data_IF_096088007082
#
_entry.id   IF_096088007082
#
_cell.length_a   1.000
_cell.length_b   1.000
_cell.length_c   1.000
_cell.angle_alpha   90.00
_cell.angle_beta   90.00
_cell.angle_gamma   90.00
#
_symmetry.space_group_name_H-M   'P 1'
#
loop_
_entity.id
_entity.type
_entity.pdbx_description
1 polymer ?
#
# COMPACT_ATOMS: atom_id res chain seq x y z
N UNK A 1 -11.17 28.31 0.33
CA UNK A 1 -12.11 28.43 -0.21
C UNK A 1 -13.43 27.15 0.61
N UNK A 2 -13.01 25.90 0.57
CA UNK A 2 -14.41 24.82 0.59
C UNK A 2 -14.79 25.14 1.80
N UNK A 3 -13.76 25.22 2.95
CA UNK A 3 -14.00 25.55 4.42
C UNK A 3 -14.92 26.12 4.45
N UNK A 4 -15.00 27.62 4.06
CA UNK A 4 -15.63 28.89 4.06
C UNK A 4 -17.12 28.25 3.69
N UNK A 5 -17.48 27.73 2.36
CA UNK A 5 -18.56 27.36 2.07
C UNK A 5 -19.13 26.76 2.74
N UNK A 6 -18.39 25.33 3.40
CA UNK A 6 -18.89 24.16 4.32
C UNK A 6 -19.49 25.06 5.73
N UNK A 7 -18.84 26.28 6.18
CA UNK A 7 -19.27 26.77 7.14
C UNK A 7 -20.95 27.51 6.96
N UNK A 8 -20.75 28.32 5.82
CA UNK A 8 -21.62 28.91 5.45
C UNK A 8 -23.33 28.05 4.79
N UNK A 9 -22.91 27.30 5.01
CA UNK A 9 -23.84 26.27 4.09
C UNK A 9 -24.41 26.13 2.60
N UNK A 10 -22.76 26.71 1.95
CA UNK A 10 -22.98 26.64 0.71
C UNK A 10 -22.65 25.18 -0.13
N UNK A 11 -23.11 25.06 -1.23
CA UNK A 11 -22.69 24.40 -2.40
C UNK A 11 -20.83 24.27 -2.26
N UNK A 12 -20.33 22.98 -2.38
CA UNK A 12 -18.81 23.20 -2.36
C UNK A 12 -18.46 21.99 -3.43
N UNK A 13 -17.25 22.29 -3.91
CA UNK A 13 -16.57 20.72 -4.28
C UNK A 13 -15.78 20.42 -3.77
N UNK A 14 -15.76 18.85 -3.02
CA UNK A 14 -14.70 18.13 -1.99
C UNK A 14 -13.01 18.01 -3.22
N UNK A 15 -12.11 17.20 -2.16
CA UNK A 15 -11.15 17.46 -2.74
C UNK A 15 -11.08 15.87 -3.88
N UNK A 16 -11.78 15.39 -3.92
CA UNK A 16 -12.65 14.25 -4.79
C UNK A 16 -13.15 14.63 -6.20
N UNK A 17 -13.04 15.77 -6.35
CA UNK A 17 -14.53 16.71 -7.10
C UNK A 17 -15.88 15.81 -6.65
N UNK A 18 -16.12 15.44 -5.81
CA UNK A 18 -17.57 15.30 -5.31
C UNK A 18 -17.99 16.43 -4.85
N UNK A 19 -19.74 16.98 -5.61
CA UNK A 19 -20.18 18.16 -5.40
C UNK A 19 -20.98 17.85 -4.00
N UNK A 20 -21.18 18.67 -3.11
CA UNK A 20 -21.93 18.46 -1.94
C UNK A 20 -22.74 19.70 -2.26
N UNK A 21 -24.35 19.50 -2.11
CA UNK A 21 -25.02 20.67 -1.58
C UNK A 21 -25.24 20.93 -0.68
N UNK A 22 -25.94 22.24 -0.32
CA UNK A 22 -26.32 22.83 0.50
C UNK A 22 -27.50 22.15 1.82
N UNK A 23 -26.66 22.36 2.86
CA UNK A 23 -27.82 21.62 3.95
C UNK A 23 -29.44 21.95 3.90
N UNK A 24 -30.23 21.39 3.90
CA UNK A 24 -31.69 21.91 3.56
C UNK A 24 -32.59 21.32 5.31
N UNK A 25 -33.22 21.78 5.88
CA UNK A 25 -34.10 21.42 7.17
C UNK A 25 -35.29 20.33 6.44
N UNK A 26 -34.70 19.18 7.57
CA UNK A 26 -36.00 18.08 7.00
C UNK A 26 -37.21 18.07 8.27
N UNK A 27 -38.16 18.73 7.24
CA UNK A 27 -39.43 19.09 8.10
C UNK A 27 -40.45 17.16 8.61
N UNK A 28 -40.06 16.34 7.74
CA UNK A 28 -40.86 15.01 8.03
C UNK A 28 -39.76 14.42 9.04
N UNK A 29 -38.50 15.16 9.34
CA UNK A 29 -37.71 14.14 10.49
C UNK A 29 -38.71 14.07 11.87
N UNK A 30 -38.76 12.34 12.51
CA UNK A 30 -39.01 12.07 13.63
C UNK A 30 -38.29 11.64 14.37
N UNK A 31 -38.17 11.84 15.24
CA UNK A 31 -37.40 10.97 16.59
C UNK A 31 -37.48 10.06 17.02
N UNK A 32 -37.01 8.83 16.82
CA UNK A 32 -37.16 7.29 17.21
C UNK A 32 -36.90 6.93 18.52
N UNK A 33 -36.47 8.28 19.65
CA UNK A 33 -36.60 7.85 20.75
C UNK A 33 -37.93 7.84 21.56
N UNK A 34 -38.26 7.71 22.81
CA UNK A 34 -38.73 7.11 23.76
C UNK A 34 -40.11 8.26 24.09
N UNK A 35 -39.53 9.60 23.88
CA UNK A 35 -39.86 10.86 24.18
C UNK A 35 -40.62 11.52 23.25
N UNK A 36 -40.06 10.78 22.00
CA UNK A 36 -40.86 11.52 20.50
C UNK A 36 -40.52 12.91 20.34
N UNK A 37 -39.31 13.15 20.59
CA UNK A 37 -38.78 14.46 20.80
C UNK A 37 -39.09 15.72 19.89
N UNK A 38 -39.71 15.43 18.64
CA UNK A 38 -40.19 15.64 17.83
C UNK A 38 -41.61 16.62 17.68
N UNK A 39 -42.52 16.05 18.46
CA UNK A 39 -43.79 16.47 19.08
C UNK A 39 -43.80 17.67 20.03
N UNK A 40 -42.53 17.16 20.84
CA UNK A 40 -42.08 18.35 22.08
C UNK A 40 -42.04 19.44 21.50
N UNK A 41 -40.69 19.79 20.26
CA UNK A 41 -40.84 21.08 19.72
C UNK A 41 -41.29 21.10 18.50
N UNK A 42 -42.23 21.92 17.97
CA UNK A 42 -42.60 22.09 16.87
C UNK A 42 -41.34 22.43 15.62
N UNK A 43 -42.61 22.08 14.45
CA UNK A 43 -41.66 22.20 13.03
C UNK A 43 -40.99 23.58 12.73
N UNK A 44 -41.66 24.63 13.47
CA UNK A 44 -41.34 25.61 13.28
C UNK A 44 -40.20 26.05 13.55
N UNK A 45 -40.07 25.92 15.43
CA UNK A 45 -39.17 26.45 16.30
C UNK A 45 -38.15 25.57 16.11
N UNK A 46 -38.03 23.84 15.30
CA UNK A 46 -36.89 23.66 14.70
C UNK A 46 -35.99 23.99 13.36
N UNK A 47 -37.28 24.92 12.62
CA UNK A 47 -36.65 25.65 11.24
C UNK A 47 -36.31 26.97 11.60
N UNK A 48 -36.56 27.46 12.58
CA UNK A 48 -35.69 28.56 13.60
C UNK A 48 -34.96 28.50 13.86
N UNK A 49 -34.31 27.40 14.46
CA UNK A 49 -33.14 27.19 15.19
C UNK A 49 -32.21 26.82 14.45
N UNK A 50 -32.95 25.63 13.17
CA UNK A 50 -31.59 25.45 11.64
C UNK A 50 -31.07 26.86 11.39
N UNK A 51 -31.91 27.96 10.62
CA UNK A 51 -31.79 28.98 10.22
C UNK A 51 -30.91 29.87 11.41
N UNK A 52 -30.99 30.02 12.32
CA UNK A 52 -30.13 30.47 13.07
C UNK A 52 -28.30 29.60 13.54
N UNK A 53 -28.61 28.51 13.68
CA UNK A 53 -27.53 27.54 12.99
C UNK A 53 -26.96 27.86 11.91
N UNK A 54 -27.17 28.26 10.64
CA UNK A 54 -26.34 27.74 9.50
C UNK A 54 -26.22 29.52 8.98
N UNK A 55 -26.81 30.55 9.99
CA UNK A 55 -26.73 31.84 9.45
C UNK A 55 -25.38 32.48 9.77
N UNK A 56 -24.62 31.51 11.15
CA UNK A 56 -24.04 32.38 11.72
C UNK A 56 -22.54 32.05 11.27
N UNK A 57 -22.23 31.08 9.88
CA UNK A 57 -21.36 31.05 9.49
C UNK A 57 -20.08 30.74 9.60
N UNK A 58 -19.92 30.34 10.62
CA UNK A 58 -18.32 29.91 11.48
C UNK A 58 -18.48 29.03 12.32
N UNK A 59 -17.36 28.00 12.58
CA UNK A 59 -17.23 27.32 13.21
C UNK A 59 -17.27 27.20 14.81
N UNK A 60 -16.32 28.24 14.80
CA UNK A 60 -16.57 28.61 16.43
C UNK A 60 -18.07 28.90 16.77
N UNK A 61 -18.67 30.59 16.54
CA UNK A 61 -19.89 30.66 16.79
C UNK A 61 -21.23 29.33 16.57
N UNK A 62 -20.67 28.40 15.61
CA UNK A 62 -21.80 27.29 15.87
C UNK A 62 -21.90 26.98 17.05
N UNK A 63 -20.39 26.19 17.64
CA UNK A 63 -20.17 25.58 18.99
C UNK A 63 -20.59 26.51 19.66
N UNK A 64 -20.60 27.66 19.75
CA UNK A 64 -21.25 29.09 20.64
C UNK A 64 -22.86 28.82 21.00
N UNK A 65 -23.34 28.89 19.77
CA UNK A 65 -25.08 28.89 19.36
C UNK A 65 -25.29 27.16 20.39
N UNK A 66 -24.62 26.45 20.28
CA UNK A 66 -25.15 24.98 20.78
C UNK A 66 -24.95 25.26 22.25
N UNK A 67 -23.88 25.64 22.45
CA UNK A 67 -23.92 25.89 24.29
C UNK A 67 -24.86 26.64 24.95
N UNK A 68 -25.23 27.68 24.10
CA UNK A 68 -26.42 28.95 24.30
C UNK A 68 -27.66 27.77 24.38
N UNK A 69 -27.50 27.01 22.85
CA UNK A 69 -28.63 26.58 23.17
C UNK A 69 -29.12 24.91 24.07
N UNK A 70 -27.93 24.34 24.17
CA UNK A 70 -28.06 23.23 25.00
C UNK A 70 -27.92 23.13 26.48
N UNK A 71 -28.26 22.75 27.35
CA UNK A 71 -27.89 22.48 28.73
C UNK A 71 -27.79 21.05 29.06
N UNK A 72 -26.43 19.97 29.30
CA UNK A 72 -26.13 18.66 29.71
C UNK A 72 -26.87 18.52 30.92
N UNK A 73 -27.66 17.41 31.17
CA UNK A 73 -28.10 16.75 32.64
C UNK A 73 -27.83 15.83 32.86
N UNK A 74 -26.99 15.34 34.04
CA UNK A 74 -26.65 14.03 34.53
C UNK A 74 -28.01 13.82 35.39
N UNK A 75 -28.84 12.23 34.53
CA UNK A 75 -30.13 11.50 34.91
C UNK A 75 -29.44 10.78 36.28
N UNK A 76 -28.52 9.99 36.23
CA UNK A 76 -28.22 9.01 37.20
C UNK A 76 -26.33 8.67 37.26
N UNK A 77 -25.45 8.94 38.27
CA UNK A 77 -24.69 8.63 38.35
C UNK A 77 -23.74 7.57 37.51
N UNK A 78 -24.77 6.57 38.18
CA UNK A 78 -24.04 4.95 37.74
C UNK A 78 -24.17 4.75 36.04
N UNK A 79 -25.50 5.35 35.82
CA UNK A 79 -25.95 4.82 34.24
C UNK A 79 -24.96 5.51 33.20
N UNK A 80 -24.74 7.14 33.35
CA UNK A 80 -24.19 8.61 32.89
C UNK A 80 -25.50 8.70 31.33
N UNK A 81 -26.69 8.56 31.86
CA UNK A 81 -27.93 8.83 31.36
C UNK A 81 -27.59 10.00 30.94
N UNK A 82 -27.00 11.22 29.64
CA UNK A 82 -27.36 11.86 29.38
C UNK A 82 -28.49 12.92 29.09
N UNK A 83 -29.29 13.84 29.09
CA UNK A 83 -30.55 14.58 28.75
C UNK A 83 -30.21 15.85 28.39
N UNK A 84 -30.74 16.44 26.90
CA UNK A 84 -30.11 17.67 26.71
C UNK A 84 -31.59 18.78 27.16
N UNK A 85 -31.43 20.09 27.27
CA UNK A 85 -32.63 20.59 27.83
C UNK A 85 -32.20 21.36 25.81
N UNK A 86 -33.22 22.24 25.75
CA UNK A 86 -33.27 23.12 24.58
C UNK A 86 -33.67 24.12 25.38
N UNK A 87 -32.38 25.10 25.57
CA UNK A 87 -32.53 26.14 26.25
C UNK A 87 -33.59 27.48 25.94
N UNK A 88 -33.68 27.29 24.51
CA UNK A 88 -34.65 28.78 23.94
C UNK A 88 -36.18 28.49 24.56
N UNK A 89 -36.38 26.87 24.25
CA UNK A 89 -37.83 26.44 24.82
C UNK A 89 -38.13 25.96 25.85
N UNK A 90 -37.18 25.99 26.81
CA UNK A 90 -37.00 24.93 28.09
C UNK A 90 -37.16 23.70 28.43
N UNK A 91 -37.69 23.43 26.69
CA UNK A 91 -37.72 21.99 26.51
C UNK A 91 -36.83 20.41 26.93
N UNK A 92 -37.07 19.56 27.60
CA UNK A 92 -36.36 18.49 27.15
C UNK A 92 -35.86 17.71 26.22
N UNK A 93 -35.41 17.24 24.88
CA UNK A 93 -34.89 16.87 24.14
C UNK A 93 -33.83 15.54 24.10
N UNK A 94 -33.98 14.78 23.35
CA UNK A 94 -32.59 14.32 23.07
C UNK A 94 -32.06 14.97 22.08
N UNK A 95 -30.23 14.77 22.05
CA UNK A 95 -29.61 15.09 21.25
C UNK A 95 -30.01 15.08 19.83
N UNK A 96 -30.28 13.71 19.23
CA UNK A 96 -30.52 13.95 17.76
C UNK A 96 -31.57 14.31 17.68
N UNK A 97 -32.75 14.50 18.46
CA UNK A 97 -33.90 15.62 17.97
C UNK A 97 -33.24 17.36 17.75
N UNK A 98 -32.13 17.60 18.46
CA UNK A 98 -31.60 19.19 18.87
C UNK A 98 -30.17 18.61 17.19
N UNK A 99 -29.80 18.13 16.87
CA UNK A 99 -29.18 18.15 15.97
C UNK A 99 -28.31 16.23 15.86
N UNK A 100 -29.07 16.06 14.31
CA UNK A 100 -28.70 14.69 13.81
C UNK A 100 -27.21 14.64 14.17
N UNK A 101 -26.12 15.18 14.12
CA UNK A 101 -25.08 15.16 13.99
C UNK A 101 -24.41 15.11 15.38
N UNK A 102 -24.77 14.09 16.32
CA UNK A 102 -24.25 14.31 17.72
C UNK A 102 -23.26 14.74 17.84
N UNK A 103 -22.01 14.12 17.54
CA UNK A 103 -20.68 14.50 17.66
C UNK A 103 -20.65 15.93 17.84
N UNK A 104 -21.07 16.77 17.25
CA UNK A 104 -20.72 18.07 17.16
C UNK A 104 -21.38 18.69 18.58
N UNK A 105 -22.47 18.17 18.75
CA UNK A 105 -22.98 18.57 20.46
C UNK A 105 -22.08 18.06 21.19
N UNK A 106 -21.40 17.02 21.77
CA UNK A 106 -20.33 16.61 22.65
C UNK A 106 -19.40 17.52 22.36
N UNK A 107 -18.61 17.49 20.82
CA UNK A 107 -17.45 18.24 21.05
C UNK A 107 -17.25 20.06 21.33
N UNK A 108 -18.99 20.93 20.89
CA UNK A 108 -19.32 21.92 21.47
C UNK A 108 -19.01 21.99 23.27
N UNK A 109 -19.52 20.95 23.70
CA UNK A 109 -19.79 20.88 25.56
C UNK A 109 -18.71 20.50 25.69
N UNK A 110 -17.50 19.34 25.38
CA UNK A 110 -16.70 18.94 25.47
C UNK A 110 -15.09 20.28 25.61
N UNK A 111 -15.56 21.24 24.86
CA UNK A 111 -14.53 22.37 24.15
C UNK A 111 -14.96 23.52 25.52
N UNK A 112 -16.28 23.53 25.73
CA UNK A 112 -16.31 24.42 27.04
C UNK A 112 -16.08 24.14 28.49
N UNK A 113 -16.50 22.92 28.41
CA UNK A 113 -16.38 22.36 29.65
C UNK A 113 -14.55 22.38 29.85
N UNK A 114 -13.79 21.90 29.34
CA UNK A 114 -12.09 22.38 29.27
C UNK A 114 -11.63 23.53 29.28
N UNK A 115 -12.50 24.82 28.97
CA UNK A 115 -12.06 25.95 28.49
C UNK A 115 -11.29 26.28 27.39
N UNK A 116 -11.48 25.24 26.44
CA UNK A 116 -10.65 25.12 25.14
C UNK A 116 -10.97 26.06 24.55
N UNK A 117 -10.14 26.91 23.79
CA UNK A 117 -10.10 27.82 22.21
C UNK A 117 -11.21 26.80 21.00
N UNK A 118 -11.87 27.79 20.88
CA UNK A 118 -13.12 27.09 20.06
C UNK A 118 -12.59 27.46 18.58
N UNK A 119 -11.86 26.86 17.95
CA UNK A 119 -11.24 27.14 17.23
C UNK A 119 -11.40 25.35 16.49
N UNK A 120 -11.22 25.60 15.07
CA UNK A 120 -11.88 24.20 14.39
C UNK A 120 -10.00 24.10 14.46
N UNK A 121 -9.00 23.18 15.12
CA UNK A 121 -7.43 23.06 15.33
C UNK A 121 -7.36 21.78 14.24
N UNK A 122 -8.13 21.37 13.52
CA UNK A 122 -7.78 20.72 12.49
C UNK A 122 -6.63 21.18 11.33
N UNK A 123 -5.49 20.66 11.24
CA UNK A 123 -4.27 21.53 9.87
C UNK A 123 -3.31 22.20 11.04
N UNK A 124 -3.88 22.53 12.72
CA UNK A 124 -2.32 23.66 12.70
C UNK A 124 -1.02 23.50 12.80
N UNK A 125 -0.06 24.14 12.78
CA UNK A 125 1.09 23.79 12.33
C UNK A 125 1.56 23.24 14.15
N UNK A 126 1.11 23.40 14.99
CA UNK A 126 1.10 22.45 16.56
C UNK A 126 0.44 21.47 16.23
N UNK A 127 1.15 19.94 15.37
CA UNK A 127 0.71 19.05 15.22
C UNK A 127 0.31 18.38 16.64
N UNK A 128 -1.18 17.65 16.72
CA UNK A 128 -1.84 16.83 17.69
C UNK A 128 -0.96 16.39 18.41
N UNK A 129 -1.95 15.32 19.37
CA UNK A 129 -1.08 14.61 20.29
C UNK A 129 -0.62 13.08 19.53
N UNK A 130 -0.78 12.93 18.51
CA UNK A 130 0.03 11.86 17.49
C UNK A 130 1.30 12.86 17.17
N UNK A 131 1.86 13.76 17.38
CA UNK A 131 2.75 14.31 17.06
C UNK A 131 4.15 13.93 17.21
N UNK A 132 5.19 13.06 16.83
CA UNK A 132 6.21 12.73 17.27
C UNK A 132 6.60 14.10 17.40
N UNK A 133 7.42 13.76 19.34
CA UNK A 133 8.82 15.00 19.86
C UNK A 133 9.94 15.05 18.74
N UNK A 134 9.97 16.13 18.55
CA UNK A 134 12.01 15.76 18.03
C UNK A 134 12.89 15.05 18.18
N UNK A 135 12.70 14.83 19.81
CA UNK A 135 13.48 13.52 20.48
C UNK A 135 13.11 12.07 19.77
N UNK A 136 11.96 12.17 19.25
CA UNK A 136 11.48 10.61 18.95
C UNK A 136 11.49 10.55 17.36
N UNK A 137 11.73 11.66 16.56
CA UNK A 137 11.97 11.75 15.60
C UNK A 137 13.32 11.31 15.42
N UNK A 138 14.42 11.92 16.08
CA UNK A 138 16.06 11.77 16.21
C UNK A 138 15.86 9.98 16.39
N UNK A 139 15.62 10.20 17.50
CA UNK A 139 16.06 8.38 17.68
C UNK A 139 15.57 7.21 16.99
N UNK A 140 13.99 7.50 15.95
CA UNK A 140 13.40 6.75 14.73
C UNK A 140 14.81 7.06 13.90
N UNK A 141 15.27 7.85 13.53
CA UNK A 141 16.06 8.50 12.47
C UNK A 141 17.77 7.69 13.09
N UNK A 142 18.04 8.10 14.20
CA UNK A 142 19.61 6.97 14.79
C UNK A 142 19.18 5.54 14.58
N UNK A 143 18.21 4.77 15.00
CA UNK A 143 17.63 3.91 14.73
C UNK A 143 17.55 2.98 12.91
N UNK A 144 17.12 3.72 11.98
CA UNK A 144 17.05 3.33 11.17
C UNK A 144 18.36 3.50 10.20
N UNK A 145 19.56 4.45 10.73
CA UNK A 145 20.63 4.42 10.09
C UNK A 145 21.96 3.37 10.52
N UNK A 146 21.34 2.95 12.02
CA UNK A 146 22.17 1.71 12.44
C UNK A 146 22.08 0.59 11.79
N UNK A 147 21.44 0.39 10.69
CA UNK A 147 21.21 -0.68 9.58
C UNK A 147 21.82 -0.63 8.56
N UNK A 148 22.87 -1.94 7.96
CA UNK A 148 23.25 -1.56 7.17
C UNK A 148 22.57 -1.14 5.71
N UNK A 149 23.41 -0.23 5.03
CA UNK A 149 22.60 -0.04 3.99
C UNK A 149 23.44 -0.51 2.52
N UNK A 150 22.86 -0.82 1.39
CA UNK A 150 23.77 -1.53 0.83
C UNK A 150 23.39 -0.59 -0.81
N UNK A 151 24.43 -0.69 -1.82
CA UNK A 151 23.95 0.41 -3.16
C UNK A 151 23.31 -0.38 -3.71
N UNK A 152 22.26 -0.10 -4.50
CA UNK A 152 21.07 -1.01 -5.38
C UNK A 152 21.76 -0.81 -6.63
N UNK A 153 22.35 -2.32 -7.38
CA UNK A 153 22.40 -2.44 -8.17
C UNK A 153 21.31 -1.86 -9.27
N UNK A 154 20.61 -1.57 -9.28
CA UNK A 154 19.39 -1.07 -10.35
C UNK A 154 19.35 0.50 -10.62
N UNK A 155 19.89 1.36 -9.54
CA UNK A 155 20.72 2.68 -9.67
C UNK A 155 21.83 2.82 -10.16
N UNK A 156 21.90 2.47 -11.16
CA UNK A 156 23.28 2.79 -11.95
C UNK A 156 23.95 4.04 -12.07
N UNK A 157 22.81 5.29 -12.11
CA UNK A 157 22.84 6.72 -12.55
C UNK A 157 23.39 7.87 -11.13
N UNK A 158 24.99 8.22 -10.79
CA UNK A 158 25.09 9.39 -10.20
C UNK A 158 24.49 9.67 -8.69
N UNK A 159 23.71 8.30 -8.40
CA UNK A 159 23.64 9.09 -6.71
C UNK A 159 23.81 7.73 -5.98
N UNK A 160 24.81 7.85 -5.55
CA UNK A 160 25.71 7.05 -4.13
C UNK A 160 24.45 6.61 -2.74
N UNK A 161 23.08 6.66 -3.43
CA UNK A 161 22.08 6.39 -2.51
C UNK A 161 22.10 4.92 -1.57
N UNK A 162 22.67 5.01 -0.52
CA UNK A 162 22.56 3.81 0.46
C UNK A 162 20.98 2.90 0.80
N UNK A 163 20.51 2.27 0.62
CA UNK A 163 19.28 1.73 0.88
C UNK A 163 19.31 0.75 1.88
N UNK A 164 18.41 0.49 2.79
CA UNK A 164 18.09 -0.21 3.80
C UNK A 164 17.81 -1.74 2.86
N UNK A 165 18.31 -2.82 3.48
CA UNK A 165 18.03 -4.29 2.62
C UNK A 165 16.79 -4.38 2.24
N UNK A 166 16.34 -4.82 1.10
CA UNK A 166 14.79 -5.40 0.75
C UNK A 166 14.46 -6.18 1.85
N UNK A 167 15.03 -6.84 2.13
CA UNK A 167 14.52 -8.11 3.26
C UNK A 167 14.31 -7.81 4.62
N UNK A 168 15.01 -6.22 4.65
CA UNK A 168 14.24 -5.77 6.10
C UNK A 168 12.64 -4.84 6.23
N UNK A 169 12.47 -6.17 7.07
CA UNK A 169 10.64 -6.24 7.10
C UNK A 169 10.55 -4.94 8.77
N UNK A 170 9.46 -4.31 8.81
CA UNK A 170 9.06 -4.35 10.39
C UNK A 170 9.20 -5.47 11.59
N UNK A 171 8.84 -6.75 11.37
CA UNK A 171 8.65 -8.22 12.23
C UNK A 171 9.99 -8.54 12.22
N UNK A 172 11.20 -8.42 11.15
CA UNK A 172 12.50 -8.29 11.86
C UNK A 172 13.29 -7.54 12.03
N UNK A 173 12.94 -6.12 11.83
CA UNK A 173 13.35 -4.93 13.03
C UNK A 173 13.05 -5.24 14.26
N UNK A 174 11.96 -5.52 14.49
CA UNK A 174 11.43 -5.55 15.67
C UNK A 174 12.03 -6.95 16.74
N UNK A 175 12.33 -7.75 15.82
CA UNK A 175 13.77 -8.94 16.20
C UNK A 175 14.71 -8.44 16.13
N UNK A 176 15.13 -7.63 15.86
CA UNK A 176 16.60 -7.75 16.07
C UNK A 176 16.39 -6.46 17.33
N UNK A 177 15.63 -5.77 17.49
CA UNK A 177 15.62 -4.84 18.28
C UNK A 177 15.24 -5.61 20.20
N UNK A 178 14.65 -6.80 19.99
CA UNK A 178 14.27 -7.73 20.90
C UNK A 178 15.41 -8.77 21.75
N UNK A 179 16.34 -8.34 20.43
CA UNK A 179 17.85 -8.81 20.80
C UNK A 179 18.58 -8.51 21.76
N UNK A 180 18.16 -8.77 23.33
CA UNK A 180 19.20 -7.91 24.30
C UNK A 180 20.46 -8.99 24.24
N UNK A 181 20.66 -9.74 23.90
CA UNK A 181 22.50 -10.38 23.60
C UNK A 181 23.14 -10.23 22.83
N UNK A 182 23.93 -9.36 23.18
CA UNK A 182 25.14 -9.15 22.22
C UNK A 182 26.07 -10.12 21.46
N UNK A 183 25.44 -11.18 21.86
CA UNK A 183 26.53 -12.51 21.29
C UNK A 183 25.51 -12.45 20.03
N UNK A 184 24.53 -12.89 19.96
CA UNK A 184 23.44 -13.14 19.00
C UNK A 184 23.24 -11.96 17.82
N UNK A 185 23.52 -10.80 18.34
CA UNK A 185 24.16 -9.81 17.08
C UNK A 185 25.45 -9.63 16.76
N UNK A 186 26.57 -10.50 16.90
CA UNK A 186 27.58 -10.57 16.57
C UNK A 186 27.65 -12.04 15.59
N UNK A 187 27.25 -13.23 16.14
CA UNK A 187 26.91 -14.05 14.97
C UNK A 187 26.12 -13.66 14.01
N UNK A 188 25.09 -12.43 13.98
CA UNK A 188 24.31 -12.24 12.47
C UNK A 188 25.20 -11.85 12.40
N UNK A 189 26.24 -10.50 12.74
CA UNK A 189 26.78 -10.25 11.80
C UNK A 189 27.81 -10.40 11.11
N UNK A 190 28.08 -11.42 11.80
CA UNK A 190 29.69 -12.25 11.10
C UNK A 190 28.97 -13.39 10.04
N UNK A 191 27.74 -13.85 10.51
CA UNK A 191 26.83 -14.94 8.88
C UNK A 191 26.77 -13.47 7.72
N UNK A 192 26.43 -11.99 8.23
CA UNK A 192 26.60 -11.16 6.82
C UNK A 192 27.42 -10.85 6.38
N UNK A 193 28.83 -10.67 7.29
CA UNK A 193 29.91 -10.48 6.38
C UNK A 193 30.88 -11.59 5.46
N UNK A 194 30.52 -13.09 6.04
CA UNK A 194 30.96 -14.07 5.22
C UNK A 194 30.09 -14.11 4.29
N UNK A 195 28.40 -14.12 4.33
CA UNK A 195 27.58 -14.18 3.18
C UNK A 195 28.42 -12.75 1.99
N UNK A 196 28.77 -12.03 2.31
CA UNK A 196 29.33 -10.68 1.76
C UNK A 196 30.35 -11.02 0.54
N UNK A 197 31.40 -11.69 1.67
CA UNK A 197 32.72 -12.41 1.14
C UNK A 197 32.45 -13.04 0.37
N UNK A 198 31.93 -14.55 0.09
CA UNK A 198 31.23 -15.55 -0.55
C UNK A 198 30.06 -14.77 -1.81
N UNK A 199 29.54 -13.84 -1.88
CA UNK A 199 29.51 -12.84 -3.08
C UNK A 199 30.40 -12.39 -4.08
N UNK A 200 31.79 -11.85 -3.10
CA UNK A 200 32.20 -10.90 -3.96
C UNK A 200 33.71 -12.53 -4.20
N UNK A 201 33.60 -13.19 -3.77
CA UNK A 201 34.66 -14.91 -4.45
C UNK A 201 33.71 -15.05 -5.41
N UNK A 202 32.61 -15.15 -5.61
CA UNK A 202 31.91 -16.16 -7.04
C UNK A 202 31.70 -14.92 -8.15
N UNK A 203 31.74 -13.53 -7.66
CA UNK A 203 31.76 -12.28 -8.65
C UNK A 203 33.35 -12.51 -9.31
N UNK A 204 34.68 -12.59 -9.00
CA UNK A 204 35.46 -12.88 -9.11
C UNK A 204 35.49 -13.85 -10.13
N UNK A 205 35.00 -15.52 -9.60
CA UNK A 205 35.57 -16.17 -10.44
C UNK A 205 34.20 -16.27 -11.77
N UNK A 206 33.12 -15.76 -11.77
CA UNK A 206 32.51 -15.34 -12.68
C UNK A 206 33.42 -14.67 -13.89
N UNK A 207 34.22 -13.16 -13.33
CA UNK A 207 34.55 -12.42 -14.19
C UNK A 207 36.04 -12.84 -14.63
N UNK A 208 36.53 -14.53 -14.03
CA UNK A 208 37.74 -14.90 -14.60
C UNK A 208 37.27 -15.99 -15.85
N UNK A 209 36.53 -16.31 -15.09
CA UNK A 209 35.39 -17.48 -16.40
C UNK A 209 35.48 -16.53 -17.91
N UNK A 210 34.97 -15.13 -17.77
CA UNK A 210 34.35 -14.55 -18.34
C UNK A 210 35.92 -13.98 -19.35
N UNK A 211 36.79 -14.06 -18.66
CA UNK A 211 37.94 -13.74 -19.57
C UNK A 211 38.69 -14.85 -20.02
N UNK A 212 38.41 -16.02 -19.35
CA UNK A 212 38.86 -16.86 -20.03
C UNK A 212 38.10 -17.09 -21.89
N UNK A 213 36.58 -17.38 -21.53
CA UNK A 213 36.03 -17.44 -22.99
C UNK A 213 36.37 -16.23 -23.60
N UNK A 214 36.99 -14.71 -23.65
CA UNK A 214 37.73 -14.04 -24.46
C UNK A 214 39.14 -14.38 -25.02
N UNK A 215 39.21 -15.87 -24.21
CA UNK A 215 40.96 -15.12 -24.74
C UNK A 215 41.33 -16.64 -25.17
N UNK A 216 39.82 -17.76 -25.36
CA UNK A 216 40.11 -19.11 -25.85
C UNK A 216 38.82 -19.53 -26.72
N UNK A 217 38.83 -19.48 -28.00
CA UNK A 217 37.49 -19.95 -28.70
C UNK A 217 36.85 -20.88 -28.36
N UNK A 218 37.43 -21.87 -27.69
CA UNK A 218 37.03 -23.50 -27.22
C UNK A 218 35.90 -23.15 -25.93
N UNK A 219 36.08 -22.07 -25.27
CA UNK A 219 35.34 -21.94 -23.93
C UNK A 219 34.13 -21.02 -24.29
N UNK A 220 33.38 -21.35 -23.64
CA UNK A 220 31.85 -20.08 -24.16
C UNK A 220 31.15 -19.95 -22.31
N UNK A 221 31.13 -19.18 -21.69
CA UNK A 221 30.62 -18.47 -20.63
C UNK A 221 29.21 -18.38 -21.21
N UNK A 222 28.35 -18.95 -19.64
CA UNK A 222 26.80 -18.68 -20.17
C UNK A 222 26.86 -18.67 -18.86
N UNK A 223 26.23 -17.35 -18.84
CA UNK A 223 25.59 -16.90 -17.25
C UNK A 223 24.19 -16.02 -17.59
N UNK A 224 23.37 -17.17 -16.52
CA UNK A 224 21.51 -16.78 -16.24
C UNK A 224 21.84 -16.20 -15.17
N UNK A 225 21.16 -15.14 -14.80
CA UNK A 225 20.35 -14.11 -13.95
C UNK A 225 19.19 -14.37 -13.75
N UNK A 226 18.84 -15.58 -12.63
CA UNK A 226 17.87 -16.08 -12.37
C UNK A 226 16.75 -14.65 -11.38
N UNK A 227 16.60 -13.88 -12.14
CA UNK A 227 15.97 -12.63 -11.60
C UNK A 227 14.59 -13.18 -11.42
N UNK A 228 13.50 -12.07 -10.35
CA UNK A 228 12.57 -12.39 -9.55
C UNK A 228 11.29 -12.92 -10.81
N UNK A 229 11.27 -13.76 -10.23
CA UNK A 229 9.58 -14.21 -11.00
C UNK A 229 8.46 -13.15 -10.74
N UNK A 230 8.25 -12.42 -12.06
CA UNK A 230 6.97 -11.74 -12.05
C UNK A 230 5.59 -12.44 -12.28
N UNK A 231 4.96 -12.40 -11.92
CA UNK A 231 3.67 -13.15 -11.67
C UNK A 231 2.85 -12.17 -13.33
N UNK A 232 2.30 -13.04 -14.17
CA UNK A 232 1.93 -12.44 -15.33
C UNK A 232 -0.01 -11.24 -14.55
N UNK A 233 0.30 -10.29 -15.80
CA UNK A 233 -0.27 -9.52 -15.69
C UNK A 233 -1.83 -9.75 -15.81
N UNK A 234 -2.78 -8.92 -14.90
CA UNK A 234 -4.18 -9.51 -14.38
C UNK A 234 -4.90 -9.10 -15.64
N UNK A 235 -5.06 -10.53 -16.56
CA UNK A 235 -6.73 -10.28 -17.48
C UNK A 235 -7.26 -11.44 -17.02
N UNK A 236 -8.39 -10.59 -17.41
CA UNK A 236 -10.25 -10.94 -16.85
C UNK A 236 -10.42 -12.42 -17.17
N UNK A 237 -9.89 -12.85 -18.07
CA UNK A 237 -10.24 -14.12 -18.81
C UNK A 237 -9.76 -15.79 -17.72
N UNK A 238 -10.69 -16.42 -18.42
CA UNK A 238 -10.62 -17.68 -17.50
C UNK A 238 -9.18 -18.47 -17.39
N UNK A 239 -9.02 -18.16 -18.80
CA UNK A 239 -7.68 -19.06 -19.21
C UNK A 239 -6.65 -18.42 -18.90
N UNK A 240 -6.10 -16.95 -18.90
CA UNK A 240 -5.28 -16.29 -18.06
C UNK A 240 -5.12 -17.01 -16.36
N UNK A 241 -6.22 -17.18 -15.70
CA UNK A 241 -6.26 -17.79 -14.44
C UNK A 241 -5.17 -18.94 -14.01
N UNK A 242 -5.43 -19.89 -15.18
CA UNK A 242 -4.58 -20.93 -15.12
C UNK A 242 -3.23 -21.27 -15.38
N UNK A 243 -2.72 -19.88 -16.62
CA UNK A 243 -1.49 -20.01 -17.15
C UNK A 243 -0.57 -18.75 -16.36
N UNK A 244 -1.48 -17.95 -15.18
CA UNK A 244 -0.71 -17.51 -14.10
C UNK A 244 0.04 -18.12 -13.11
N UNK A 245 0.10 -19.27 -13.54
CA UNK A 245 1.00 -20.30 -12.39
C UNK A 245 2.45 -20.75 -12.94
N UNK A 246 2.49 -20.33 -14.41
CA UNK A 246 3.46 -20.61 -15.41
C UNK A 246 4.50 -19.06 -15.01
N UNK A 247 5.42 -18.53 -14.07
CA UNK A 247 6.17 -17.66 -14.16
C UNK A 247 7.00 -17.79 -15.11
N UNK A 248 6.86 -16.34 -15.84
CA UNK A 248 7.93 -16.56 -16.74
C UNK A 248 9.40 -15.11 -16.40
N UNK A 249 10.05 -15.94 -17.14
CA UNK A 249 11.61 -15.11 -16.98
C UNK A 249 11.94 -13.92 -18.19
N UNK A 250 11.33 -12.46 -17.72
CA UNK A 250 12.02 -11.65 -18.52
C UNK A 250 12.75 -10.28 -18.34
N UNK A 251 14.17 -10.21 -18.58
CA UNK A 251 14.44 -8.67 -18.73
C UNK A 251 14.18 -7.93 -19.32
N UNK A 252 12.80 -8.46 -20.06
CA UNK A 252 12.29 -7.08 -21.42
C UNK A 252 10.90 -7.19 -21.33
N UNK A 253 10.09 -7.80 -20.38
CA UNK A 253 8.81 -7.84 -20.76
C UNK A 253 7.88 -6.32 -19.33
N UNK A 254 8.86 -5.84 -19.18
CA UNK A 254 8.31 -4.58 -18.43
C UNK A 254 8.09 -3.32 -19.43
N UNK A 255 9.04 -3.70 -20.44
CA UNK A 255 8.26 -2.40 -21.70
C UNK A 255 7.30 -2.52 -22.20
N UNK A 256 6.70 -4.16 -22.44
CA UNK A 256 5.17 -4.82 -22.71
C UNK A 256 4.24 -4.36 -21.79
N UNK A 257 4.53 -4.55 -20.42
CA UNK A 257 3.66 -4.14 -19.48
C UNK A 257 3.24 -2.42 -19.35
N UNK A 258 4.61 -1.66 -19.63
CA UNK A 258 3.68 -0.75 -19.36
C UNK A 258 3.15 0.26 -20.70
N UNK A 259 3.27 -0.93 -21.82
CA UNK A 259 2.23 -0.40 -23.05
C UNK A 259 1.28 -0.94 -22.94
N UNK A 260 1.05 -2.16 -22.35
CA UNK A 260 -0.16 -2.33 -22.37
C UNK A 260 -0.79 -1.98 -20.55
N UNK A 261 -0.52 -1.03 -20.09
CA UNK A 261 -1.18 0.10 -19.28
C UNK A 261 -2.03 0.81 -19.59
N UNK A 262 -1.30 1.69 -20.99
CA UNK A 262 -2.13 2.70 -21.74
C UNK A 262 -3.00 1.82 -22.62
N UNK A 263 -3.33 0.61 -22.67
CA UNK A 263 -4.29 0.09 -23.73
C UNK A 263 -5.45 0.20 -22.60
N UNK A 264 -6.84 0.81 -23.38
CA UNK A 264 -7.56 0.75 -22.81
C UNK A 264 -8.53 -0.86 -22.89
N UNK A 265 -8.33 -1.59 -24.12
CA UNK A 265 -9.04 -2.36 -24.58
C UNK A 265 -8.15 -3.83 -25.01
N UNK A 266 -8.02 -4.55 -24.47
CA UNK A 266 -7.00 -5.51 -24.65
C UNK A 266 -8.30 -7.07 -25.40
N UNK A 267 -9.01 -7.29 -26.51
CA UNK A 267 -9.88 -7.91 -26.42
C UNK A 267 -9.18 -9.52 -27.05
N UNK A 268 -8.77 -8.81 -28.27
CA UNK A 268 -7.93 -10.25 -29.14
C UNK A 268 -6.48 -10.24 -29.19
N UNK A 269 -5.31 -11.19 -29.42
CA UNK A 269 -4.45 -12.07 -29.56
C UNK A 269 -3.57 -11.00 -30.37
N UNK A 270 -4.18 -10.36 -31.73
CA UNK A 270 -3.84 -9.56 -32.91
C UNK A 270 -3.66 -8.49 -31.95
N UNK A 271 -4.47 -7.51 -31.23
CA UNK A 271 -4.19 -6.56 -30.26
C UNK A 271 -2.79 -6.77 -29.31
N UNK A 272 -2.90 -7.49 -28.61
CA UNK A 272 -1.64 -8.14 -27.87
C UNK A 272 -0.32 -8.42 -28.88
N UNK A 273 -0.32 -8.43 -30.05
CA UNK A 273 0.71 -8.68 -30.99
C UNK A 273 1.07 -7.65 -31.14
N UNK A 274 0.23 -6.78 -31.63
CA UNK A 274 0.09 -4.83 -31.68
C UNK A 274 0.81 -4.14 -30.89
N UNK A 275 0.68 -4.65 -29.32
CA UNK A 275 1.54 -3.88 -28.47
C UNK A 275 2.98 -4.43 -28.18
N UNK A 276 3.16 -5.54 -28.47
CA UNK A 276 4.49 -6.69 -28.51
C UNK A 276 5.32 -5.93 -29.56
N UNK A 277 4.89 -5.42 -31.10
CA UNK A 277 5.61 -5.26 -31.81
C UNK A 277 6.17 -3.68 -31.87
N UNK A 278 5.13 -2.77 -31.06
CA UNK A 278 5.40 -1.53 -30.86
C UNK A 278 6.15 -1.35 -29.50
N UNK A 279 6.19 -1.68 -28.38
CA UNK A 279 6.35 -1.19 -27.37
C UNK A 279 7.75 -1.10 -27.49
N UNK A 280 8.58 -1.52 -27.80
CA UNK A 280 10.44 -1.31 -28.25
C UNK A 280 10.85 -0.58 -29.02
N UNK A 281 11.31 0.50 -29.02
CA UNK A 281 12.13 1.68 -29.93
C UNK A 281 13.03 1.09 -31.14
N UNK A 282 14.12 0.29 -30.31
CA UNK A 282 15.48 0.56 -30.79
C UNK A 282 16.01 -0.76 -31.55
N UNK A 283 14.86 -2.19 -30.76
CA UNK A 283 15.27 -3.69 -31.34
C UNK A 283 13.93 -4.08 -30.98
N UNK A 284 12.93 -4.24 -32.36
CA UNK A 284 11.13 -4.71 -32.01
C UNK A 284 11.77 -5.99 -31.42
N UNK A 285 10.44 -6.54 -31.09
CA UNK A 285 10.25 -7.86 -30.32
C UNK A 285 10.32 -8.95 -31.91
N UNK A 286 10.80 -9.99 -31.87
CA UNK A 286 10.43 -11.03 -33.15
C UNK A 286 9.22 -11.78 -32.40
N UNK A 287 8.31 -11.79 -32.89
CA UNK A 287 7.00 -12.59 -31.95
C UNK A 287 6.96 -13.71 -33.20
N UNK A 288 6.77 -15.02 -32.98
CA UNK A 288 6.90 -16.02 -33.74
C UNK A 288 5.45 -16.83 -32.94
N UNK A 289 4.25 -17.13 -34.23
CA UNK A 289 2.89 -17.25 -33.76
C UNK A 289 3.15 -18.94 -33.99
N UNK A 290 3.12 -20.17 -32.27
CA UNK A 290 2.94 -21.28 -32.90
C UNK A 290 1.94 -22.00 -32.93
N UNK A 291 2.05 -22.87 -34.10
CA UNK A 291 0.58 -23.50 -34.40
C UNK A 291 0.37 -24.94 -33.40
N UNK A 292 -0.45 -25.72 -32.94
CA UNK A 292 -0.20 -26.55 -32.32
C UNK A 292 0.74 -27.68 -32.52
N UNK A 293 0.99 -28.07 -33.79
CA UNK A 293 2.16 -28.78 -34.35
C UNK A 293 3.61 -28.50 -34.31
N UNK A 294 3.67 -27.18 -34.18
CA UNK A 294 4.82 -26.50 -33.15
C UNK A 294 4.98 -27.18 -31.62
N UNK A 295 4.44 -28.10 -30.99
CA UNK A 295 4.43 -28.29 -29.57
C UNK A 295 4.66 -29.74 -29.66
N UNK A 296 6.10 -30.01 -29.31
CA UNK A 296 6.28 -31.56 -29.45
C UNK A 296 6.27 -31.97 -28.00
N UNK A 297 5.82 -32.90 -27.69
CA UNK A 297 4.99 -33.67 -26.43
C UNK A 297 6.60 -34.10 -25.80
N UNK A 298 6.49 -33.34 -24.56
CA UNK A 298 7.14 -33.37 -23.25
C UNK A 298 6.95 -34.65 -22.79
N UNK A 299 5.66 -35.33 -22.83
CA UNK A 299 5.78 -36.85 -22.19
C UNK A 299 6.56 -37.57 -22.15
N UNK A 300 7.23 -37.72 -23.61
CA UNK A 300 8.60 -38.63 -23.59
C UNK A 300 9.60 -38.27 -22.63
N UNK A 301 9.97 -36.53 -22.66
CA UNK A 301 10.98 -36.30 -22.04
C UNK A 301 10.89 -36.28 -20.59
N UNK A 302 9.38 -36.32 -19.95
CA UNK A 302 9.19 -36.28 -18.67
C UNK A 302 9.84 -38.06 -17.91
N UNK A 303 9.21 -38.77 -19.27
CA UNK A 303 9.34 -40.39 -18.67
C UNK A 303 10.58 -40.24 -18.73
N UNK A 304 11.56 -39.93 -19.56
CA UNK A 304 13.41 -40.21 -19.49
C UNK A 304 13.80 -39.49 -18.44
N UNK A 305 13.34 -38.59 -17.90
CA UNK A 305 13.46 -37.37 -16.84
C UNK A 305 13.50 -38.21 -15.28
N UNK A 306 12.07 -38.76 -15.48
CA UNK A 306 11.41 -39.08 -14.29
C UNK A 306 12.55 -40.63 -13.68
N UNK A 307 13.24 -41.44 -14.47
CA UNK A 307 13.87 -42.56 -15.11
C UNK A 307 15.10 -42.33 -14.35
N UNK A 308 15.96 -40.70 -14.51
CA UNK A 308 17.63 -40.42 -14.52
C UNK A 308 17.52 -39.40 -13.62
N UNK A 309 17.18 -39.55 -11.98
CA UNK A 309 17.86 -39.05 -11.14
C UNK A 309 18.96 -39.43 -10.65
N UNK A 310 19.93 -40.27 -11.53
CA UNK A 310 20.77 -41.02 -11.16
C UNK A 310 22.24 -40.65 -12.10
N UNK A 311 23.16 -40.87 -11.68
CA UNK A 311 24.59 -40.63 -12.04
C UNK A 311 25.27 -41.83 -13.13
N UNK A 312 26.07 -41.66 -13.80
CA UNK A 312 27.04 -42.54 -14.84
C UNK A 312 27.23 -44.27 -13.57
N UNK A 313 27.48 -43.63 -12.46
CA UNK A 313 27.19 -44.92 -10.92
C UNK A 313 26.45 -45.08 -10.43
N UNK A 314 25.06 -45.11 -10.95
CA UNK A 314 23.64 -45.03 -10.67
C UNK A 314 23.13 -44.80 -9.16
N UNK A 315 24.08 -43.62 -8.75
CA UNK A 315 23.58 -43.42 -7.68
C UNK A 315 22.58 -41.80 -7.84
N UNK A 316 21.72 -41.20 -6.77
CA UNK A 316 20.49 -40.85 -6.85
C UNK A 316 21.13 -39.17 -6.72
N UNK A 317 21.01 -38.51 -7.60
CA UNK A 317 21.37 -37.37 -7.98
C UNK A 317 20.76 -36.30 -7.83
N UNK A 318 20.46 -35.54 -6.19
CA UNK A 318 19.49 -34.35 -6.73
C UNK A 318 19.54 -33.19 -6.99
N UNK A 319 18.74 -32.53 -7.90
CA UNK A 319 19.09 -31.52 -8.80
C UNK A 319 19.54 -30.20 -8.25
N UNK A 320 19.02 -30.14 -6.44
CA UNK A 320 18.83 -29.12 -5.69
C UNK A 320 20.32 -29.11 -5.26
N UNK A 321 21.18 -30.12 -5.24
CA UNK A 321 22.54 -30.15 -4.76
C UNK A 321 23.70 -29.86 -6.04
N UNK A 322 23.11 -29.36 -7.23
CA UNK A 322 23.70 -29.30 -8.60
C UNK A 322 24.67 -27.79 -8.80
N UNK A 323 25.78 -27.73 -8.40
CA UNK A 323 25.91 -26.35 -8.03
C UNK A 323 26.65 -25.64 -9.62
N UNK A 324 27.19 -26.98 -10.63
CA UNK A 324 27.40 -26.64 -11.76
C UNK A 324 27.16 -27.45 -13.39
N UNK A 325 26.37 -27.30 -13.94
CA UNK A 325 26.55 -27.69 -15.20
C UNK A 325 27.53 -27.70 -16.23
N UNK A 326 28.66 -28.32 -16.85
CA UNK A 326 29.07 -28.39 -17.95
C UNK A 326 28.55 -29.01 -18.86
N UNK A 327 28.51 -28.40 -19.95
CA UNK A 327 28.49 -29.06 -21.58
C UNK A 327 29.84 -29.01 -22.65
N UNK A 328 30.08 -29.78 -22.88
CA UNK A 328 31.30 -29.98 -23.53
C UNK A 328 30.85 -29.60 -25.35
N UNK A 329 31.33 -28.94 -25.74
CA UNK A 329 30.59 -28.88 -27.17
C UNK A 329 31.02 -30.02 -28.07
N UNK A 330 32.25 -30.99 -27.61
CA UNK A 330 32.36 -32.00 -28.75
C UNK A 330 31.40 -33.22 -28.36
N UNK A 331 30.67 -33.00 -27.43
CA UNK A 331 29.67 -34.64 -27.34
C UNK A 331 28.60 -33.85 -27.29
N UNK A 332 28.05 -32.70 -28.18
CA UNK A 332 26.63 -32.28 -28.62
C UNK A 332 26.80 -32.92 -30.04
N UNK A 333 26.29 -34.45 -30.37
CA UNK A 333 26.03 -34.49 -31.68
C UNK A 333 24.89 -34.25 -32.15
N UNK A 334 24.88 -33.40 -33.26
CA UNK A 334 23.57 -32.89 -34.17
C UNK A 334 22.96 -33.95 -34.52
#
# INVERSE_FOLDING_TARGET
MRKKFYNENKPYCTAKEKEVAARSFNQEFRCACKRNCTDIVATEERAICFSQFWTIGSFSGRCAFIKAAVKQMIKNVFTQKKIFQNIPYKKEICKMAFLKNQNRVDVALKKYSNNMIICNGRGLKSGGKNRCTDKQIEAVIEHVNSFLKYISHYYINEINSKFPSPHLNLAKITTLVGLEDDREKEILKNAHEAHLNAAKVLRREVNRDFLKSKNNSHVETLTFDLQKTHPMPKVSSGIAYYKQQLNLYNSEFGDVEKALEVQETLYADVNYVHVMVKCKGKKKFMIVHLQADDFVSVENLIKAITGRKMDLERKKVSWFKCHEMKLHKEQLRY
#
